data_IF_192765270645
#
_entry.id   IF_192765270645
#
_cell.length_a   1.000
_cell.length_b   1.000
_cell.length_c   1.000
_cell.angle_alpha   90.00
_cell.angle_beta   90.00
_cell.angle_gamma   90.00
#
_symmetry.space_group_name_H-M   'P 1'
#
loop_
_entity.id
_entity.type
_entity.pdbx_description
1 polymer ?
#
# COMPACT_ATOMS: atom_id res chain seq x y z
N UNK A 1 -68.20 9.00 59.46
CA UNK A 1 -69.19 10.11 59.29
C UNK A 1 -68.23 11.52 59.70
N UNK A 2 -68.15 12.54 59.08
CA UNK A 2 -67.65 13.50 59.04
C UNK A 2 -66.31 14.35 59.62
N UNK A 3 -65.10 14.66 58.87
CA UNK A 3 -65.08 15.94 58.61
C UNK A 3 -63.99 16.40 57.17
N UNK A 4 -64.70 17.16 56.65
CA UNK A 4 -64.19 17.56 55.65
C UNK A 4 -63.06 18.50 55.98
N UNK A 5 -62.09 19.31 55.36
CA UNK A 5 -62.08 20.55 54.65
C UNK A 5 -60.10 20.97 53.70
N UNK A 6 -60.20 20.80 53.30
CA UNK A 6 -59.83 21.99 52.58
C UNK A 6 -59.13 21.71 51.11
N UNK A 7 -59.08 22.88 50.33
CA UNK A 7 -58.17 23.76 49.43
C UNK A 7 -57.81 23.24 47.79
N UNK A 8 -58.53 23.11 47.12
CA UNK A 8 -58.10 24.56 46.48
C UNK A 8 -57.29 24.44 44.90
N UNK A 9 -57.74 25.08 43.86
CA UNK A 9 -56.89 25.02 42.49
C UNK A 9 -57.40 23.46 41.69
N UNK A 10 -57.67 23.73 40.50
CA UNK A 10 -57.58 24.41 39.45
C UNK A 10 -58.81 24.85 38.78
N UNK A 11 -59.40 26.13 38.74
CA UNK A 11 -60.66 26.44 38.53
C UNK A 11 -59.73 26.41 36.18
N UNK A 12 -60.68 25.39 35.15
CA UNK A 12 -61.55 25.68 34.34
C UNK A 12 -61.39 27.45 33.38
N UNK A 13 -61.30 27.50 32.73
CA UNK A 13 -61.93 27.67 31.42
C UNK A 13 -62.02 29.32 30.74
N UNK A 14 -61.98 29.08 29.20
CA UNK A 14 -61.81 30.13 28.29
C UNK A 14 -61.00 31.61 28.70
N UNK A 15 -60.42 32.51 26.77
CA UNK A 15 -60.98 32.20 25.56
C UNK A 15 -60.13 33.20 25.32
N UNK A 16 -59.22 32.72 23.75
CA UNK A 16 -59.54 33.57 22.33
C UNK A 16 -58.78 33.61 21.70
N UNK A 17 -57.98 32.72 20.74
CA UNK A 17 -59.06 32.72 18.89
C UNK A 17 -57.91 33.68 18.33
N UNK A 18 -57.51 32.84 17.30
CA UNK A 18 -57.33 33.44 15.66
C UNK A 18 -56.23 32.40 14.88
N UNK A 19 -56.98 32.12 13.75
CA UNK A 19 -56.62 31.90 12.32
C UNK A 19 -55.69 30.51 11.97
N UNK A 20 -56.12 29.68 11.93
CA UNK A 20 -56.05 28.88 10.22
C UNK A 20 -56.37 27.80 10.34
N UNK A 21 -56.48 27.31 9.17
CA UNK A 21 -57.15 25.89 8.29
C UNK A 21 -55.40 25.79 7.58
N UNK A 22 -54.92 25.10 7.68
CA UNK A 22 -55.17 24.15 6.58
C UNK A 22 -53.66 22.89 6.65
N UNK A 23 -53.84 21.57 6.22
CA UNK A 23 -53.85 20.63 5.73
C UNK A 23 -52.00 20.02 6.23
N UNK A 24 -52.05 19.35 7.37
CA UNK A 24 -50.58 18.54 7.40
C UNK A 24 -50.52 17.36 5.74
N UNK A 25 -49.28 17.95 5.19
CA UNK A 25 -49.38 16.54 4.03
C UNK A 25 -48.17 16.33 4.69
N UNK A 26 -48.64 14.87 4.75
CA UNK A 26 -46.95 14.37 4.92
C UNK A 26 -46.56 13.69 3.69
N UNK A 27 -44.90 14.43 3.53
CA UNK A 27 -44.11 14.41 2.49
C UNK A 27 -43.68 12.67 2.47
N UNK A 28 -43.60 11.79 1.94
CA UNK A 28 -42.55 10.50 1.90
C UNK A 28 -41.82 10.96 1.36
N UNK A 29 -40.45 10.84 1.77
CA UNK A 29 -39.61 10.14 1.12
C UNK A 29 -39.75 9.85 -0.32
N UNK A 30 -39.00 10.25 -1.42
CA UNK A 30 -39.41 9.39 -2.83
C UNK A 30 -38.30 8.38 -2.79
N UNK A 31 -39.13 7.19 -3.88
CA UNK A 31 -38.38 5.81 -3.39
C UNK A 31 -36.84 6.08 -4.12
N UNK A 32 -36.04 5.19 -3.19
CA UNK A 32 -35.11 5.30 -3.70
C UNK A 32 -34.98 4.25 -4.90
N UNK A 33 -34.29 5.60 -6.09
CA UNK A 33 -33.89 5.11 -7.77
C UNK A 33 -32.39 3.62 -7.62
N UNK A 34 -33.13 2.99 -7.88
CA UNK A 34 -31.66 2.03 -7.91
C UNK A 34 -31.04 2.54 -8.74
N UNK A 35 -30.10 3.11 -8.80
CA UNK A 35 -29.20 3.23 -9.75
C UNK A 35 -28.60 2.13 -10.21
N UNK A 36 -28.32 1.81 -11.28
CA UNK A 36 -27.46 0.72 -11.87
C UNK A 36 -25.95 0.87 -11.35
N UNK A 37 -25.15 -0.16 -10.44
CA UNK A 37 -23.14 0.55 -9.92
C UNK A 37 -23.00 0.47 -11.75
N UNK A 38 -22.55 2.04 -11.88
CA UNK A 38 -22.06 2.37 -12.69
C UNK A 38 -20.37 1.62 -11.89
N UNK A 39 -20.25 0.21 -12.44
CA UNK A 39 -18.91 -0.31 -12.49
C UNK A 39 -17.70 0.91 -12.98
N UNK A 40 -17.50 1.30 -11.58
CA UNK A 40 -16.24 2.71 -11.37
C UNK A 40 -15.44 2.41 -12.90
N UNK A 41 -15.53 3.31 -13.85
CA UNK A 41 -14.03 3.71 -14.56
C UNK A 41 -12.72 3.22 -14.29
N UNK A 42 -12.77 4.13 -13.05
CA UNK A 42 -11.14 3.44 -11.84
C UNK A 42 -11.18 1.99 -12.07
N UNK A 43 -12.03 1.12 -11.65
CA UNK A 43 -11.76 0.26 -11.57
C UNK A 43 -11.20 -1.37 -12.31
N UNK A 44 -11.67 -0.58 -13.80
CA UNK A 44 -11.54 -1.06 -15.01
C UNK A 44 -10.12 -0.05 -15.57
N UNK A 45 -9.88 1.19 -15.45
CA UNK A 45 -8.33 2.00 -15.19
C UNK A 45 -7.24 0.99 -15.04
N UNK A 46 -7.40 0.41 -13.54
CA UNK A 46 -6.59 0.50 -12.89
C UNK A 46 -5.91 -1.08 -13.30
N UNK A 47 -6.42 -2.34 -14.56
CA UNK A 47 -6.82 -3.12 -14.81
C UNK A 47 -5.66 -3.05 -16.51
N UNK A 48 -4.77 -2.06 -16.23
CA UNK A 48 -3.52 -1.62 -17.70
C UNK A 48 -4.37 -1.50 -19.04
N UNK A 49 -3.94 -0.33 -19.50
CA UNK A 49 -4.42 -0.32 -21.11
C UNK A 49 -3.92 1.20 -22.08
N UNK A 50 -3.06 1.50 -21.56
CA UNK A 50 -2.36 2.87 -22.40
C UNK A 50 -1.16 2.59 -22.65
N UNK A 51 -1.14 3.31 -24.16
CA UNK A 51 0.11 3.41 -24.67
C UNK A 51 1.62 3.43 -23.93
N UNK A 52 1.86 3.54 -22.80
CA UNK A 52 2.86 3.73 -21.94
C UNK A 52 2.42 2.91 -20.35
N UNK A 53 1.46 2.19 -20.50
CA UNK A 53 1.07 1.41 -19.54
C UNK A 53 2.22 -0.05 -19.16
N UNK A 54 2.20 -0.16 -18.05
CA UNK A 54 3.08 -1.88 -17.97
C UNK A 54 2.21 -2.67 -17.56
N UNK A 55 2.29 -3.66 -19.06
CA UNK A 55 1.28 -4.71 -19.52
C UNK A 55 1.49 -5.71 -18.50
N UNK A 56 0.62 -6.94 -18.23
CA UNK A 56 0.78 -8.04 -17.28
C UNK A 56 2.11 -8.79 -18.23
N UNK A 57 2.05 -8.97 -19.18
CA UNK A 57 3.36 -9.40 -20.36
C UNK A 57 4.32 -9.00 -19.73
N UNK A 58 5.05 -7.70 -19.62
CA UNK A 58 5.66 -6.75 -19.16
C UNK A 58 6.34 -7.66 -17.84
N UNK A 59 5.24 -7.67 -16.92
CA UNK A 59 6.01 -7.55 -15.60
C UNK A 59 5.79 -9.12 -15.76
N UNK A 60 5.32 -10.45 -16.49
CA UNK A 60 5.38 -11.56 -16.20
C UNK A 60 6.84 -11.78 -16.92
N UNK A 61 7.34 -11.06 -17.63
CA UNK A 61 8.91 -11.22 -18.61
C UNK A 61 9.89 -10.17 -17.25
N UNK A 62 9.68 -9.37 -16.90
CA UNK A 62 10.40 -8.69 -15.78
C UNK A 62 10.31 -9.99 -14.78
N UNK A 63 9.48 -10.19 -14.21
CA UNK A 63 8.96 -11.69 -13.24
C UNK A 63 10.29 -13.00 -13.93
N UNK A 64 10.11 -13.39 -15.01
CA UNK A 64 11.06 -14.35 -15.61
C UNK A 64 12.08 -14.46 -15.67
N UNK A 65 12.63 -12.80 -16.03
CA UNK A 65 14.18 -12.56 -16.04
C UNK A 65 14.95 -12.34 -15.07
N UNK A 66 13.97 -12.51 -13.84
CA UNK A 66 14.78 -12.76 -12.16
C UNK A 66 14.85 -14.30 -12.28
N UNK A 67 14.16 -15.39 -13.04
CA UNK A 67 13.98 -16.64 -12.42
C UNK A 67 15.27 -17.84 -12.97
N UNK A 68 16.26 -16.91 -13.49
CA UNK A 68 17.42 -17.28 -14.47
C UNK A 68 18.86 -18.29 -12.89
N UNK A 69 18.37 -17.75 -12.16
CA UNK A 69 19.87 -17.85 -10.99
C UNK A 69 19.66 -18.90 -10.10
N UNK A 70 20.24 -19.10 -9.38
CA UNK A 70 20.30 -19.96 -7.92
C UNK A 70 19.57 -20.07 -6.86
N UNK A 71 18.90 -18.88 -6.86
CA UNK A 71 18.06 -18.14 -5.46
C UNK A 71 19.26 -18.36 -4.05
N UNK A 72 18.74 -18.34 -3.03
CA UNK A 72 19.43 -17.75 -1.88
C UNK A 72 19.79 -16.68 -1.57
N UNK A 73 20.98 -15.93 -0.98
CA UNK A 73 21.19 -14.90 -0.69
C UNK A 73 21.70 -14.13 -1.42
N UNK A 74 21.39 -12.92 -1.93
CA UNK A 74 22.95 -11.66 -2.47
C UNK A 74 23.64 -11.86 -2.04
N UNK A 75 24.16 -12.13 -3.32
CA UNK A 75 26.25 -12.14 -2.97
C UNK A 75 26.72 -10.36 -2.16
N UNK A 76 27.52 -11.08 -1.20
CA UNK A 76 27.96 -9.90 -0.10
C UNK A 76 28.99 -8.86 -0.63
N UNK A 77 28.83 -7.65 -0.16
CA UNK A 77 29.30 -6.56 -0.67
C UNK A 77 28.98 -5.88 -1.65
N UNK A 78 27.42 -6.23 -2.37
CA UNK A 78 26.46 -5.50 -3.25
C UNK A 78 25.99 -4.53 -2.78
N UNK A 79 25.90 -3.41 -2.90
CA UNK A 79 24.54 -2.43 -2.44
C UNK A 79 23.71 -3.13 -2.32
N UNK A 80 23.09 -4.27 -2.97
CA UNK A 80 21.78 -4.97 -2.95
C UNK A 80 22.11 -5.65 -1.62
N UNK A 81 22.71 -6.23 -1.04
CA UNK A 81 22.87 -6.71 -0.07
C UNK A 81 22.77 -5.67 1.21
N UNK A 82 23.54 -4.70 1.35
CA UNK A 82 23.86 -3.94 2.61
C UNK A 82 22.37 -2.76 2.44
N UNK A 83 21.61 -2.52 1.25
CA UNK A 83 20.12 -2.54 1.57
C UNK A 83 19.05 -3.30 1.81
N UNK A 84 19.15 -4.70 1.91
CA UNK A 84 17.96 -5.18 2.44
C UNK A 84 18.56 -5.65 4.08
N UNK A 85 20.03 -5.71 3.93
CA UNK A 85 20.30 -5.86 5.78
C UNK A 85 19.57 -4.20 6.39
N UNK A 86 19.86 -3.21 5.45
CA UNK A 86 19.75 -1.89 6.05
C UNK A 86 18.47 -2.16 6.17
N UNK A 87 17.39 -2.36 5.61
CA UNK A 87 16.04 -2.00 5.69
C UNK A 87 14.92 -3.21 6.51
N UNK A 88 15.58 -4.48 6.09
CA UNK A 88 14.71 -5.58 6.72
C UNK A 88 15.59 -6.17 7.64
N UNK A 89 16.73 -6.00 8.59
CA UNK A 89 17.45 -6.74 9.64
C UNK A 89 16.90 -5.46 10.91
N UNK A 90 15.95 -5.97 11.05
CA UNK A 90 14.94 -5.87 12.27
C UNK A 90 13.52 -6.22 12.54
N UNK A 91 12.64 -5.93 13.22
CA UNK A 91 10.97 -5.89 13.28
C UNK A 91 10.42 -4.76 12.57
N UNK A 92 9.25 -5.27 12.29
CA UNK A 92 8.20 -4.34 11.64
C UNK A 92 6.58 -4.55 13.01
N UNK A 93 7.03 -3.04 13.43
CA UNK A 93 5.64 -3.44 14.32
C UNK A 93 4.81 -2.03 14.11
N UNK A 94 3.76 -2.23 14.33
CA UNK A 94 2.82 -1.88 13.95
C UNK A 94 2.67 0.38 14.40
N UNK A 95 4.06 0.27 15.07
CA UNK A 95 4.27 1.69 15.66
C UNK A 95 5.53 2.08 14.94
N UNK A 96 6.20 0.86 13.92
CA UNK A 96 6.98 1.47 13.17
C UNK A 96 8.42 0.08 13.03
N UNK A 97 9.30 0.52 12.11
CA UNK A 97 10.20 -0.25 12.43
C UNK A 97 11.24 -0.03 13.23
N UNK A 98 11.80 -0.95 14.03
CA UNK A 98 12.87 -1.12 15.45
C UNK A 98 14.02 -1.75 14.78
N UNK A 99 15.09 -0.92 14.44
CA UNK A 99 16.23 -1.53 13.78
C UNK A 99 17.04 -2.44 15.24
N UNK A 100 17.25 -3.14 14.73
CA UNK A 100 18.29 -4.13 16.12
C UNK A 100 19.55 -3.00 16.26
N UNK A 101 19.31 -2.29 17.45
CA UNK A 101 20.62 -1.68 17.81
C UNK A 101 21.69 -2.17 18.26
N UNK A 102 21.60 -3.65 18.44
CA UNK A 102 22.99 -4.21 19.37
C UNK A 102 24.10 -4.87 18.66
N UNK A 103 23.80 -5.16 17.61
CA UNK A 103 23.97 -5.97 16.53
C UNK A 103 24.67 -5.14 14.88
N UNK A 104 24.65 -3.98 15.03
CA UNK A 104 24.74 -3.07 13.47
C UNK A 104 26.00 -2.04 13.98
N UNK A 105 26.77 -2.33 13.88
CA UNK A 105 28.04 -1.51 13.96
C UNK A 105 28.12 -0.13 12.85
N UNK A 106 27.32 -0.51 11.80
CA UNK A 106 27.73 0.82 10.69
C UNK A 106 28.85 0.75 10.01
N UNK A 107 29.50 1.27 9.11
CA UNK A 107 31.13 1.68 8.69
C UNK A 107 31.65 2.57 9.01
N UNK A 108 32.85 2.31 9.75
CA UNK A 108 33.67 0.93 9.85
C UNK A 108 34.05 1.02 11.14
N UNK A 109 34.63 -0.34 11.80
CA UNK A 109 34.46 -1.47 10.71
C UNK A 109 34.26 -2.81 11.02
N UNK A 110 33.35 -3.00 10.37
CA UNK A 110 32.88 -4.08 10.14
C UNK A 110 31.78 -4.35 8.74
N UNK A 111 32.28 -5.40 7.62
CA UNK A 111 31.38 -5.23 6.80
C UNK A 111 30.17 -6.43 7.08
N UNK A 112 28.75 -6.63 6.79
CA UNK A 112 28.02 -7.28 7.01
C UNK A 112 28.51 -8.43 6.71
N UNK A 113 27.91 -9.82 7.67
CA UNK A 113 28.17 -10.85 7.60
C UNK A 113 27.09 -11.49 7.06
N UNK A 114 27.53 -12.50 6.37
CA UNK A 114 26.52 -13.70 5.74
C UNK A 114 25.29 -14.11 6.59
N UNK A 115 25.30 -13.86 8.06
CA UNK A 115 24.22 -14.30 9.16
C UNK A 115 23.27 -12.82 8.87
N UNK A 116 24.03 -11.82 9.07
CA UNK A 116 23.25 -10.21 8.62
C UNK A 116 21.84 -10.78 7.52
N UNK A 117 22.82 -10.83 6.54
CA UNK A 117 22.60 -11.34 5.10
C UNK A 117 21.25 -11.87 5.18
N UNK A 118 21.38 -13.30 5.54
CA UNK A 118 20.62 -14.38 5.83
C UNK A 118 19.14 -13.75 6.32
N UNK A 119 19.47 -13.44 7.59
CA UNK A 119 18.19 -12.82 8.40
C UNK A 119 17.83 -11.73 8.09
N UNK A 120 18.36 -10.83 7.36
CA UNK A 120 17.52 -9.60 6.13
C UNK A 120 16.97 -10.19 4.89
N UNK A 121 17.40 -10.89 4.36
CA UNK A 121 16.55 -11.74 3.63
C UNK A 121 15.28 -12.88 3.97
N UNK A 122 15.33 -13.03 4.91
CA UNK A 122 14.01 -13.85 5.47
C UNK A 122 12.93 -12.74 5.85
N UNK A 123 13.83 -11.68 6.57
CA UNK A 123 12.58 -10.46 7.30
C UNK A 123 12.13 -9.67 5.59
N UNK A 124 12.77 -9.79 4.69
CA UNK A 124 12.63 -9.42 3.32
C UNK A 124 11.51 -10.55 2.60
N UNK A 125 11.61 -11.67 2.65
CA UNK A 125 10.50 -13.10 1.69
C UNK A 125 9.05 -12.25 3.12
N UNK A 126 9.03 -12.51 4.11
CA UNK A 126 7.92 -11.96 5.02
C UNK A 126 7.49 -11.26 4.93
N UNK A 127 7.91 -9.62 4.83
CA UNK A 127 7.28 -8.76 4.31
C UNK A 127 7.02 -8.57 2.89
N UNK A 128 7.48 -9.48 2.08
CA UNK A 128 6.88 -9.46 0.26
C UNK A 128 5.87 -10.33 0.89
N UNK A 129 5.82 -11.46 1.28
CA UNK A 129 4.71 -12.29 1.76
C UNK A 129 3.42 -11.26 2.33
N UNK A 130 3.59 -10.63 3.39
CA UNK A 130 2.72 -9.85 3.83
C UNK A 130 3.03 -8.30 4.59
N UNK A 131 3.45 -7.56 3.85
CA UNK A 131 3.82 -6.43 3.80
C UNK A 131 3.27 -5.81 4.67
N UNK A 132 4.07 -4.97 5.69
CA UNK A 132 3.44 -4.78 7.05
C UNK A 132 3.20 -2.69 6.49
N UNK A 133 4.33 -2.23 5.26
CA UNK A 133 4.29 -1.22 5.31
C UNK A 133 4.23 -1.29 3.38
N UNK A 134 3.36 -0.76 2.92
CA UNK A 134 3.12 -0.19 1.47
C UNK A 134 3.35 0.72 0.85
N UNK A 135 4.69 0.98 -0.32
CA UNK A 135 4.31 2.73 -0.83
C UNK A 135 3.36 2.43 -1.86
N UNK A 136 2.62 3.69 -2.24
CA UNK A 136 1.66 3.96 -3.19
C UNK A 136 2.35 3.83 -4.79
N UNK A 137 2.19 3.32 -5.45
CA UNK A 137 2.33 3.23 -7.11
C UNK A 137 1.74 4.52 -7.63
N UNK A 138 2.14 5.18 -8.24
CA UNK A 138 1.75 6.99 -8.59
C UNK A 138 3.50 7.46 -9.06
N UNK A 139 3.38 7.96 -10.18
CA UNK A 139 4.83 8.92 -11.05
C UNK A 139 5.20 10.34 -10.36
N UNK A 140 6.23 10.02 -9.57
CA UNK A 140 6.60 11.34 -9.29
C UNK A 140 6.38 12.22 -7.73
N UNK A 141 7.10 12.91 -7.69
CA UNK A 141 7.08 13.94 -6.57
C UNK A 141 5.57 15.16 -6.94
N UNK A 142 4.59 15.43 -6.27
CA UNK A 142 4.16 16.75 -6.41
C UNK A 142 2.20 15.82 -6.95
N UNK A 143 2.39 14.60 -7.35
CA UNK A 143 0.98 13.84 -7.75
C UNK A 143 0.26 13.97 -6.55
N UNK A 144 -1.32 13.87 -6.82
CA UNK A 144 -2.13 14.04 -5.60
C UNK A 144 -1.90 12.65 -5.16
N UNK A 145 -1.86 12.82 -3.88
CA UNK A 145 -2.13 11.44 -2.88
C UNK A 145 -3.10 10.54 -3.22
N UNK A 146 -4.57 11.18 -4.11
CA UNK A 146 -5.62 10.00 -4.09
C UNK A 146 -5.58 10.06 -5.58
N UNK A 147 -4.71 9.73 -6.33
CA UNK A 147 -4.20 9.46 -7.64
C UNK A 147 -3.38 8.07 -7.29
N UNK A 148 -2.89 8.19 -6.57
CA UNK A 148 -1.52 6.49 -6.27
C UNK A 148 -2.57 5.97 -5.86
N UNK A 149 -1.78 4.62 -6.18
CA UNK A 149 -2.91 2.92 -6.09
C UNK A 149 -2.07 2.53 -4.86
N UNK A 150 -2.40 2.10 -3.95
CA UNK A 150 -1.75 0.98 -3.13
C UNK A 150 -1.54 -0.18 -3.73
N UNK A 151 -3.13 -0.51 -3.93
CA UNK A 151 -2.59 -2.15 -4.58
C UNK A 151 -3.42 -2.22 -6.12
N UNK A 152 -2.98 -2.93 -6.98
CA UNK A 152 -3.64 -2.79 -8.25
C UNK A 152 -4.47 -4.08 -8.32
N UNK A 153 -4.49 -5.24 -7.64
CA UNK A 153 -5.37 -6.20 -7.59
C UNK A 153 -4.54 -6.90 -8.73
N UNK A 154 -3.17 -7.24 -9.04
CA UNK A 154 -2.41 -8.50 -10.13
C UNK A 154 -2.34 -8.87 -9.45
N UNK A 155 -2.09 -9.21 -7.79
CA UNK A 155 -1.38 -9.72 -6.84
C UNK A 155 0.50 -9.97 -7.04
N UNK A 156 0.76 -9.43 -7.39
CA UNK A 156 2.31 -9.00 -7.45
C UNK A 156 2.78 -8.10 -6.05
N UNK A 157 3.70 -8.28 -5.52
CA UNK A 157 4.80 -7.43 -4.85
C UNK A 157 6.05 -7.03 -5.20
N UNK A 158 6.32 -5.88 -4.98
CA UNK A 158 7.27 -5.46 -5.62
C UNK A 158 8.57 -5.06 -4.59
N UNK A 159 9.83 -5.14 -4.75
CA UNK A 159 11.22 -4.51 -4.11
C UNK A 159 11.11 -3.38 -5.04
N UNK A 160 11.10 -2.03 -5.00
CA UNK A 160 11.82 -1.08 -5.58
C UNK A 160 12.87 0.09 -4.59
N UNK A 161 13.68 0.40 -5.15
CA UNK A 161 14.55 1.39 -5.19
C UNK A 161 14.55 2.52 -5.72
N UNK A 162 14.71 3.87 -4.17
CA UNK A 162 14.25 5.06 -4.43
C UNK A 162 15.46 6.03 -4.02
N UNK A 163 15.68 6.84 -4.86
CA UNK A 163 17.00 8.07 -4.37
C UNK A 163 16.01 9.22 -3.86
N UNK A 164 16.18 9.44 -2.45
CA UNK A 164 15.46 10.46 -2.22
C UNK A 164 16.71 11.49 -1.32
N UNK A 165 16.60 12.65 -1.32
CA UNK A 165 17.63 13.63 -0.59
C UNK A 165 18.22 12.62 0.77
N UNK A 166 17.55 11.52 1.90
CA UNK A 166 18.11 10.73 2.28
C UNK A 166 19.17 9.54 1.67
N UNK A 167 19.40 9.47 0.76
CA UNK A 167 20.18 8.55 -0.37
C UNK A 167 19.51 7.59 -0.54
N UNK A 168 19.92 6.63 -0.70
CA UNK A 168 19.45 5.30 -1.93
C UNK A 168 18.72 4.19 -0.56
N UNK A 169 17.07 4.19 -0.66
CA UNK A 169 16.43 3.43 0.40
C UNK A 169 15.81 2.41 -0.88
N UNK A 170 14.87 1.14 -0.08
CA UNK A 170 14.61 0.01 -0.89
C UNK A 170 13.15 0.09 0.25
N UNK A 171 11.83 0.11 -1.08
CA UNK A 171 10.71 -0.06 -0.47
C UNK A 171 9.23 -0.90 -1.15
N UNK A 172 8.52 -1.30 -0.42
CA UNK A 172 8.22 -3.29 -1.42
C UNK A 172 6.35 -1.83 -1.69
N UNK A 173 6.48 -2.28 -2.45
CA UNK A 173 4.92 -1.91 -3.28
C UNK A 173 4.14 -2.87 -3.62
N UNK A 174 2.70 -2.89 -3.94
CA UNK A 174 1.66 -3.89 -4.41
C UNK A 174 1.29 -3.47 -5.59
N UNK A 175 1.42 -2.57 -6.00
CA UNK A 175 1.34 -1.83 -7.71
C UNK A 175 2.57 -1.71 -7.85
N UNK A 176 2.62 -1.93 -9.49
CA UNK A 176 3.30 -1.34 -10.33
C UNK A 176 3.97 -0.14 -10.05
N UNK A 177 5.72 0.06 -9.58
CA UNK A 177 6.22 1.08 -9.25
C UNK A 177 6.95 1.84 -10.13
N UNK A 178 5.75 2.23 -10.89
CA UNK A 178 5.96 3.63 -11.67
C UNK A 178 7.21 4.74 -11.38
N UNK A 179 8.22 4.85 -12.40
CA UNK A 179 8.91 5.60 -12.21
C UNK A 179 10.35 5.51 -11.36
N UNK A 180 10.34 3.94 -10.72
CA UNK A 180 11.11 4.02 -9.62
C UNK A 180 12.05 2.56 -9.88
N UNK A 181 13.00 2.13 -9.24
CA UNK A 181 13.78 1.67 -9.49
C UNK A 181 13.40 0.01 -9.22
N UNK A 182 12.52 -1.00 -10.08
CA UNK A 182 11.90 -2.33 -9.82
C UNK A 182 13.29 -3.25 -9.48
N UNK A 183 13.34 -3.66 -8.21
CA UNK A 183 14.71 -4.87 -8.36
C UNK A 183 13.87 -5.96 -8.52
N UNK A 184 13.23 -6.53 -7.52
CA UNK A 184 12.10 -7.86 -7.62
C UNK A 184 11.11 -7.58 -7.90
N UNK A 185 10.27 -8.35 -8.02
CA UNK A 185 8.77 -8.79 -8.26
C UNK A 185 8.74 -10.24 -8.00
N UNK A 186 7.34 -10.31 -7.07
CA UNK A 186 7.42 -11.80 -6.77
C UNK A 186 5.74 -12.06 -6.33
N UNK A 187 5.19 -13.61 -7.19
CA UNK A 187 3.55 -13.34 -6.85
C UNK A 187 3.16 -13.50 -5.51
N UNK A 188 2.65 -12.74 -4.95
CA UNK A 188 2.66 -12.39 -3.07
C UNK A 188 2.19 -13.81 -2.74
N UNK A 189 1.28 -14.53 -3.43
CA UNK A 189 0.86 -15.91 -3.04
C UNK A 189 2.14 -16.54 -2.94
N UNK A 190 2.90 -16.85 -4.02
CA UNK A 190 3.98 -17.38 -3.76
C UNK A 190 5.65 -16.79 -4.02
N UNK A 191 5.83 -16.32 -2.73
CA UNK A 191 7.20 -15.33 -2.53
C UNK A 191 8.23 -16.50 -2.84
N UNK A 192 7.90 -17.36 -1.94
CA UNK A 192 9.51 -18.53 -2.19
C UNK A 192 10.03 -19.12 -3.49
N UNK A 193 9.03 -19.34 -4.39
CA UNK A 193 9.12 -19.68 -5.71
C UNK A 193 9.92 -18.42 -6.53
N UNK A 194 10.16 -16.80 -6.37
CA UNK A 194 11.04 -15.97 -6.74
C UNK A 194 12.79 -16.36 -6.01
N UNK A 195 12.59 -16.58 -4.83
CA UNK A 195 13.78 -16.76 -3.80
C UNK A 195 14.94 -18.00 -3.89
N UNK A 196 13.71 -19.17 -4.34
CA UNK A 196 14.52 -20.14 -4.64
C UNK A 196 14.85 -20.17 -6.42
N UNK A 197 14.70 -19.31 -6.84
CA UNK A 197 15.71 -19.15 -8.20
C UNK A 197 15.98 -18.00 -8.67
N UNK A 198 16.12 -16.82 -7.63
CA UNK A 198 16.29 -15.15 -8.22
C UNK A 198 17.59 -15.21 -8.61
N UNK A 199 17.84 -14.88 -9.70
CA UNK A 199 19.00 -14.13 -10.33
C UNK A 199 19.50 -12.69 -9.82
N UNK A 200 20.09 -12.47 -8.62
CA UNK A 200 20.82 -11.76 -7.91
C UNK A 200 21.07 -11.11 -8.27
N UNK A 201 22.47 -11.13 -10.01
CA UNK A 201 22.93 -10.04 -10.43
C UNK A 201 22.14 -9.43 -11.61
N UNK A 202 20.99 -9.97 -12.00
CA UNK A 202 19.83 -9.16 -12.87
C UNK A 202 19.40 -8.32 -12.19
N UNK A 203 19.35 -8.94 -10.39
CA UNK A 203 18.46 -7.83 -9.69
C UNK A 203 19.02 -6.51 -9.33
N UNK A 204 20.33 -6.72 -9.07
CA UNK A 204 21.11 -6.07 -8.57
C UNK A 204 21.29 -4.63 -9.87
N UNK A 205 21.73 -5.78 -11.10
CA UNK A 205 21.39 -4.40 -12.43
C UNK A 205 19.90 -4.02 -12.84
N UNK A 206 19.08 -4.56 -11.86
CA UNK A 206 17.71 -3.00 -12.31
C UNK A 206 17.97 -2.10 -11.29
N UNK A 207 19.25 -2.46 -10.08
CA UNK A 207 19.14 -0.63 -9.29
C UNK A 207 19.29 0.40 -10.41
N UNK A 208 20.07 0.04 -11.24
CA UNK A 208 20.37 1.22 -11.71
C UNK A 208 19.18 1.37 -13.32
N UNK A 209 18.57 1.25 -13.47
CA UNK A 209 17.23 1.22 -14.26
C UNK A 209 16.00 1.65 -13.74
N UNK A 210 15.76 2.40 -14.67
CA UNK A 210 14.15 3.33 -13.92
C UNK A 210 13.23 1.72 -14.73
N UNK A 211 12.10 1.32 -13.95
CA UNK A 211 10.63 0.70 -14.48
C UNK A 211 9.85 1.24 -14.70
N UNK A 212 9.22 1.48 -16.13
CA UNK A 212 8.22 1.90 -16.44
C UNK A 212 8.89 3.50 -17.37
N UNK A 213 10.20 3.70 -16.90
CA UNK A 213 10.57 5.10 -17.48
C UNK A 213 10.29 6.25 -17.25
N UNK A 214 10.43 7.99 -17.41
CA UNK A 214 10.19 8.89 -17.24
C UNK A 214 8.78 9.53 -17.82
N UNK A 215 8.50 8.50 -18.83
CA UNK A 215 7.18 9.01 -19.55
C UNK A 215 6.30 8.38 -19.28
N UNK A 216 6.35 7.39 -18.42
CA UNK A 216 4.88 6.26 -18.76
C UNK A 216 4.23 7.28 -17.55
N UNK A 217 2.54 7.57 -17.63
CA UNK A 217 2.00 8.48 -16.59
C UNK A 217 0.57 7.52 -16.36
N UNK A 218 1.28 7.63 -15.29
CA UNK A 218 -0.13 6.17 -14.51
C UNK A 218 -1.31 7.34 -14.36
N UNK A 219 -2.62 7.26 -14.89
CA UNK A 219 -3.70 7.82 -14.99
C UNK A 219 -4.56 7.73 -13.80
#
# INVERSE_FOLDING_TARGET
MVRASNRLLVSAVLAVGAFTLTRLCFVAPPPAVHQPLRQSHVALQARGGGEYDVSDADIDAFYNSLLTGSGGDPPKGTVLSELIVKFFHGDFTPQGFKRYSGLWKGPPPGNIGKKDIAIGVEKLKEQMANPMFVTKGGVGYGVDETQKVVDDGKGWVWLAAEMSPGGLAVELFKAVPYGKRAVLVAKQNNVAELFDKVNWDTALGNIEKTFGGPQIKQR
#
